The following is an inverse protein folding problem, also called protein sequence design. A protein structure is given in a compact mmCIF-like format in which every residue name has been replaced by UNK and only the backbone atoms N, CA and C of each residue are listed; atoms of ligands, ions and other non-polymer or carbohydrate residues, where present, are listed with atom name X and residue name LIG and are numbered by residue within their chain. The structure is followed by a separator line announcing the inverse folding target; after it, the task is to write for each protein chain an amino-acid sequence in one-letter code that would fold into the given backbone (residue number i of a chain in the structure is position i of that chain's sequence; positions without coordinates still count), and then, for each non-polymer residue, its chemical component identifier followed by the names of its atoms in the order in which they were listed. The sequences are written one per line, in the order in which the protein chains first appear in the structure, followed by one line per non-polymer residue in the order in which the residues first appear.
data_IF_392974044086
#
_entry.id   IF_392974044086
#
_cell.length_a   1.000
_cell.length_b   1.000
_cell.length_c   1.000
_cell.angle_alpha   90.00
_cell.angle_beta   90.00
_cell.angle_gamma   90.00
#
_symmetry.space_group_name_H-M   'P 1'
#
loop_
_entity.id
_entity.type
_entity.pdbx_description
1 polymer ?
#
# COMPACT_ATOMS: atom_id res chain seq x y z
N UNK A 1 0.15 31.03 19.57
CA UNK A 1 0.75 29.86 18.76
C UNK A 1 0.48 29.95 17.12
N UNK A 2 1.64 29.36 16.33
CA UNK A 2 0.52 29.71 15.26
C UNK A 2 -0.07 28.23 14.68
N UNK A 3 -1.48 28.49 14.49
CA UNK A 3 -2.22 27.35 14.54
C UNK A 3 -2.57 26.93 13.03
N UNK A 4 -2.53 27.21 11.83
CA UNK A 4 -2.89 27.54 10.75
C UNK A 4 -1.43 27.57 9.89
N UNK A 5 -1.29 27.01 8.66
CA UNK A 5 -0.41 26.71 8.28
C UNK A 5 0.18 28.05 6.71
N UNK A 6 -1.17 28.91 6.96
CA UNK A 6 -0.87 30.04 6.33
C UNK A 6 -0.29 31.05 7.03
N UNK A 7 -0.89 31.15 8.27
CA UNK A 7 -0.61 32.06 9.35
C UNK A 7 1.56 31.94 9.98
N UNK A 8 2.38 30.74 8.94
CA UNK A 8 3.80 31.11 9.50
C UNK A 8 4.08 32.23 8.89
N UNK A 9 5.21 32.74 9.84
CA UNK A 9 5.98 33.94 9.29
C UNK A 9 6.70 33.80 8.08
N UNK A 10 7.30 34.81 7.14
CA UNK A 10 8.05 34.37 6.60
C UNK A 10 9.78 34.49 6.58
N UNK A 11 10.21 35.03 7.84
CA UNK A 11 11.01 34.61 8.40
C UNK A 11 11.53 33.38 9.27
N UNK A 12 10.37 32.64 9.06
CA UNK A 12 10.63 30.83 9.35
C UNK A 12 11.58 30.62 8.16
N UNK A 13 12.53 30.14 8.39
CA UNK A 13 13.82 29.19 7.61
C UNK A 13 12.45 27.69 7.33
N UNK A 14 11.81 27.45 6.38
CA UNK A 14 11.47 26.10 5.72
C UNK A 14 12.39 25.74 5.08
N UNK A 15 12.00 24.20 5.03
CA UNK A 15 12.39 23.23 3.91
C UNK A 15 11.48 23.30 2.21
N UNK A 16 12.18 23.37 1.25
CA UNK A 16 11.32 23.46 0.13
C UNK A 16 9.72 22.69 -0.19
N UNK A 17 9.86 21.45 0.35
CA UNK A 17 8.48 21.27 0.65
C UNK A 17 7.34 21.58 2.33
N UNK A 18 7.80 21.81 2.45
CA UNK A 18 7.30 22.64 3.54
C UNK A 18 6.90 24.66 2.85
N UNK A 19 7.99 24.91 2.54
CA UNK A 19 7.43 26.57 1.89
C UNK A 19 6.48 26.11 0.60
N UNK A 20 6.60 24.85 -0.06
CA UNK A 20 5.59 24.60 -1.17
C UNK A 20 4.22 24.84 0.03
N UNK A 21 4.15 23.74 0.81
CA UNK A 21 2.79 23.67 1.77
C UNK A 21 2.24 24.90 2.35
N UNK A 22 2.74 25.62 2.83
CA UNK A 22 2.88 27.03 3.22
C UNK A 22 2.04 28.24 1.69
N UNK A 23 3.22 27.99 0.29
CA UNK A 23 2.19 28.67 -0.55
C UNK A 23 1.38 28.31 -1.10
N UNK A 24 1.08 26.68 -0.82
CA UNK A 24 -0.07 26.19 -1.53
C UNK A 24 -1.38 26.45 -0.51
N UNK A 25 -1.13 26.47 0.71
CA UNK A 25 -2.44 26.80 1.62
C UNK A 25 -2.50 28.69 1.46
N UNK A 26 -1.88 29.73 1.39
CA UNK A 26 -1.98 30.85 1.13
C UNK A 26 -2.65 31.02 -0.41
N UNK A 27 -2.69 30.40 -1.51
CA UNK A 27 -3.24 29.89 -2.73
C UNK A 27 -4.45 29.33 -2.68
N UNK A 28 -4.80 28.18 -1.48
CA UNK A 28 -6.05 27.72 -1.72
C UNK A 28 -7.38 28.44 -1.95
N UNK A 29 -7.05 29.79 -1.31
CA UNK A 29 -8.54 30.58 -0.90
C UNK A 29 -8.58 31.11 -2.67
N UNK A 30 -7.45 31.00 -3.61
CA UNK A 30 -7.80 31.53 -4.92
C UNK A 30 -8.49 30.05 -5.80
N UNK A 31 -8.57 29.31 -5.45
CA UNK A 31 -9.53 28.12 -5.94
C UNK A 31 -8.68 27.09 -7.14
N UNK A 32 -7.18 27.91 -7.60
CA UNK A 32 -6.19 26.83 -8.30
C UNK A 32 -5.62 25.91 -7.32
N UNK A 33 -6.02 24.81 -8.39
CA UNK A 33 -5.80 23.25 -7.70
C UNK A 33 -4.56 22.62 -8.97
N UNK A 34 -3.21 23.23 -7.51
CA UNK A 34 -1.64 23.11 -8.32
C UNK A 34 -1.33 21.36 -8.76
N UNK A 35 -1.96 21.13 -9.59
CA UNK A 35 -1.67 19.61 -10.86
C UNK A 35 -0.17 20.29 -11.73
N UNK A 36 0.58 19.52 -11.55
CA UNK A 36 1.80 19.35 -12.30
C UNK A 36 1.45 18.41 -13.20
N UNK A 37 0.56 18.46 -14.15
CA UNK A 37 -0.04 17.80 -15.15
C UNK A 37 1.16 17.00 -16.22
N UNK A 38 2.35 17.62 -16.43
CA UNK A 38 3.63 17.01 -16.94
C UNK A 38 3.87 16.13 -16.56
N UNK A 39 4.32 16.68 -14.78
CA UNK A 39 4.55 15.45 -14.00
C UNK A 39 3.83 14.23 -13.82
N UNK A 40 3.33 13.89 -13.88
CA UNK A 40 2.14 13.49 -13.62
C UNK A 40 2.04 13.07 -14.96
N UNK A 41 2.13 13.48 -15.82
CA UNK A 41 1.84 12.10 -17.34
C UNK A 41 3.45 11.65 -17.29
N UNK A 42 4.46 12.15 -16.82
CA UNK A 42 5.64 11.71 -16.96
C UNK A 42 5.98 10.27 -15.97
N UNK A 43 4.69 10.19 -14.98
CA UNK A 43 4.83 9.13 -14.03
C UNK A 43 3.46 8.66 -14.68
N UNK A 44 2.92 8.69 -15.51
CA UNK A 44 1.95 7.42 -16.04
C UNK A 44 2.74 6.92 -17.35
N UNK A 45 3.53 7.62 -17.68
CA UNK A 45 4.68 7.02 -19.15
C UNK A 45 5.48 5.83 -18.63
N UNK A 46 5.52 5.65 -17.30
CA UNK A 46 6.72 5.06 -16.63
C UNK A 46 5.20 3.47 -16.57
N UNK A 47 4.43 3.43 -16.91
CA UNK A 47 3.34 2.39 -16.82
C UNK A 47 3.18 1.52 -17.36
N UNK A 48 3.08 0.12 -17.78
CA UNK A 48 3.14 -0.44 -18.79
C UNK A 48 2.03 -1.70 -18.33
N UNK A 49 0.52 -2.03 -19.11
CA UNK A 49 -0.12 -2.58 -19.17
C UNK A 49 0.06 -4.41 -19.54
N UNK A 50 -0.19 -4.87 -18.75
CA UNK A 50 -1.15 -4.87 -17.21
C UNK A 50 -0.42 -4.49 -15.79
N UNK A 51 -1.37 -3.87 -15.03
CA UNK A 51 -0.77 -3.15 -14.33
C UNK A 51 -1.20 -4.55 -12.93
N UNK A 52 -0.32 -4.60 -11.81
CA UNK A 52 -0.33 -5.60 -10.70
C UNK A 52 -0.65 -4.46 -9.72
N UNK A 53 -1.59 -3.93 -8.68
CA UNK A 53 -1.63 -3.53 -7.76
C UNK A 53 -1.43 -4.35 -6.25
N UNK A 54 -0.45 -3.85 -5.76
CA UNK A 54 0.36 -4.97 -5.06
C UNK A 54 0.34 -4.98 -3.34
N UNK A 55 -0.43 -5.32 -2.53
CA UNK A 55 0.30 -5.10 -1.23
C UNK A 55 0.27 -6.21 -0.43
N UNK A 56 0.99 -6.14 0.92
CA UNK A 56 1.42 -7.39 1.63
C UNK A 56 0.77 -6.82 3.27
N UNK A 57 0.37 -7.79 3.74
CA UNK A 57 0.21 -7.40 5.29
C UNK A 57 1.42 -8.57 5.96
N UNK A 58 1.90 -7.95 6.92
CA UNK A 58 3.05 -9.05 7.25
C UNK A 58 2.43 -8.76 9.39
N UNK A 59 2.78 -9.91 10.28
CA UNK A 59 3.59 -10.16 11.48
C UNK A 59 5.05 -9.87 12.22
N UNK A 60 4.94 -9.66 12.89
CA UNK A 60 6.42 -9.87 14.05
C UNK A 60 6.00 -10.49 14.90
N UNK A 61 6.73 -11.31 15.65
CA UNK A 61 7.16 -12.11 16.57
C UNK A 61 8.07 -11.27 17.31
N UNK A 62 8.20 -11.29 18.83
CA UNK A 62 9.30 -10.89 20.06
C UNK A 62 10.00 -12.38 20.27
N UNK A 63 9.56 -13.41 20.39
CA UNK A 63 10.56 -14.73 20.39
C UNK A 63 9.49 -15.16 19.21
N UNK A 64 11.34 -15.80 17.90
CA UNK A 64 10.20 -16.40 17.22
C UNK A 64 9.89 -17.53 17.18
N UNK A 65 9.05 -18.25 16.20
CA UNK A 65 8.44 -19.24 16.18
C UNK A 65 9.01 -20.40 15.21
N UNK A 66 9.27 -19.60 14.22
CA UNK A 66 9.79 -20.37 12.63
C UNK A 66 11.15 -20.20 12.66
N UNK A 67 11.38 -20.92 11.78
CA UNK A 67 12.79 -21.11 11.45
C UNK A 67 13.34 -20.22 10.94
N UNK A 68 14.75 -20.06 10.84
CA UNK A 68 15.33 -18.64 9.99
C UNK A 68 14.80 -17.17 10.20
N UNK A 69 13.84 -16.96 11.25
CA UNK A 69 12.96 -15.43 11.69
C UNK A 69 14.10 -14.82 12.46
N UNK A 70 14.32 -13.92 12.91
CA UNK A 70 15.03 -13.14 13.86
C UNK A 70 13.76 -12.33 14.60
N UNK A 71 14.15 -11.90 16.04
CA UNK A 71 13.21 -10.83 16.92
C UNK A 71 12.14 -9.87 16.18
N UNK A 72 11.30 -9.69 15.73
CA UNK A 72 10.63 -8.24 15.09
C UNK A 72 10.79 -8.18 13.60
N UNK A 73 11.33 -9.48 12.90
CA UNK A 73 11.33 -9.85 11.70
C UNK A 73 10.25 -9.82 10.99
N UNK A 74 9.79 -8.53 10.31
CA UNK A 74 8.62 -8.71 9.33
C UNK A 74 8.37 -10.34 8.76
N UNK A 75 7.10 -10.95 8.56
CA UNK A 75 7.04 -12.23 8.42
C UNK A 75 5.42 -12.32 7.53
N UNK A 76 5.31 -11.63 6.56
CA UNK A 76 4.11 -11.63 5.36
C UNK A 76 3.49 -12.86 5.85
N UNK A 77 1.99 -12.83 5.79
CA UNK A 77 0.94 -13.86 5.97
C UNK A 77 0.38 -13.84 4.68
N UNK A 78 -0.06 -12.70 4.43
CA UNK A 78 -0.92 -12.11 3.32
C UNK A 78 -0.55 -11.12 2.40
N UNK A 79 -1.23 -11.52 0.84
CA UNK A 79 -1.13 -10.77 0.06
C UNK A 79 -2.20 -10.36 -0.47
N UNK A 80 -2.65 -9.09 -1.28
CA UNK A 80 -3.53 -8.58 -2.25
C UNK A 80 -3.28 -8.58 -3.59
N UNK A 81 -3.59 -8.57 -4.51
CA UNK A 81 -3.11 -7.86 -6.13
C UNK A 81 -4.56 -7.93 -7.02
N UNK A 82 -4.37 -6.80 -7.03
CA UNK A 82 -5.80 -6.51 -7.98
C UNK A 82 -4.78 -6.37 -9.72
N UNK A 83 -5.13 -6.97 -10.81
CA UNK A 83 -4.17 -7.24 -12.06
C UNK A 83 -5.52 -5.99 -12.89
N UNK A 84 -5.00 -4.71 -13.40
CA UNK A 84 -5.22 -4.19 -14.09
C UNK A 84 -5.33 -3.95 -15.35
N UNK A 85 -6.30 -4.17 -16.35
CA UNK A 85 -5.53 -3.90 -17.83
C UNK A 85 -6.25 -3.38 -18.91
N UNK A 86 -5.55 -3.56 -20.20
CA UNK A 86 -5.52 -2.71 -20.70
C UNK A 86 -7.56 -1.89 -21.22
N UNK A 87 -8.22 -2.65 -21.39
CA UNK A 87 -9.28 -3.02 -21.26
C UNK A 87 -10.32 -2.71 -20.12
N UNK A 88 -9.68 -1.73 -19.47
CA UNK A 88 -10.22 -1.87 -18.06
C UNK A 88 -11.50 -2.41 -17.66
N UNK A 89 -10.62 -4.27 -18.01
CA UNK A 89 -11.07 -5.28 -17.14
C UNK A 89 -10.29 -5.10 -15.71
N UNK A 90 -10.62 -6.11 -14.65
CA UNK A 90 -10.12 -6.25 -13.53
C UNK A 90 -10.49 -7.22 -12.85
N UNK A 91 -9.24 -7.93 -12.51
CA UNK A 91 -9.14 -9.37 -11.60
C UNK A 91 -8.58 -9.36 -10.61
N UNK A 92 -8.78 -10.24 -9.39
CA UNK A 92 -8.04 -9.61 -8.29
C UNK A 92 -7.86 -11.47 -7.83
N UNK A 93 -6.35 -11.29 -7.02
CA UNK A 93 -5.98 -12.35 -6.88
C UNK A 93 -5.54 -12.51 -5.04
N UNK A 94 -5.78 -13.41 -4.43
CA UNK A 94 -5.32 -13.41 -3.12
C UNK A 94 -4.67 -14.68 -2.49
N UNK A 95 -4.02 -14.26 -1.35
CA UNK A 95 -3.31 -15.20 -0.68
C UNK A 95 -3.60 -14.93 1.10
N UNK A 96 -3.90 -15.54 1.71
CA UNK A 96 -3.94 -15.76 3.32
C UNK A 96 -3.28 -16.91 3.90
N UNK A 97 -2.46 -16.88 4.33
CA UNK A 97 -1.22 -18.23 5.05
C UNK A 97 -2.31 -18.32 6.25
N UNK A 98 -2.07 -20.03 6.40
CA UNK A 98 -3.17 -20.97 7.50
C UNK A 98 -2.47 -20.88 8.67
N UNK A 99 -3.55 -20.28 9.83
CA UNK A 99 -3.24 -20.18 10.93
C UNK A 99 -2.43 -21.37 11.90
N UNK A 100 -1.52 -20.73 12.66
CA UNK A 100 -0.63 -21.41 13.25
C UNK A 100 0.80 -22.57 12.62
N UNK A 101 0.69 -21.90 11.64
CA UNK A 101 1.82 -22.50 10.19
C UNK A 101 2.86 -21.18 10.04
N UNK A 102 4.04 -21.54 9.56
CA UNK A 102 4.83 -20.68 8.97
C UNK A 102 4.28 -20.32 7.33
N UNK A 103 3.56 -18.94 6.96
CA UNK A 103 3.17 -19.20 5.81
C UNK A 103 4.14 -18.32 4.96
N UNK A 104 4.92 -18.39 4.82
CA UNK A 104 6.43 -17.77 3.99
C UNK A 104 6.43 -18.67 2.52
N UNK A 105 6.27 -19.97 2.93
CA UNK A 105 6.88 -20.89 2.09
C UNK A 105 5.30 -20.60 0.70
N UNK A 106 4.70 -21.03 1.29
CA UNK A 106 3.33 -21.37 1.00
C UNK A 106 3.11 -19.96 -0.38
N UNK A 107 2.92 -18.93 0.54
CA UNK A 107 2.81 -16.89 -0.14
C UNK A 107 3.60 -17.10 -1.21
N UNK A 108 5.28 -17.59 -0.84
CA UNK A 108 5.73 -17.43 -2.11
C UNK A 108 6.05 -18.09 -3.30
N UNK A 109 5.65 -19.37 -3.16
CA UNK A 109 4.88 -20.45 -4.09
C UNK A 109 3.68 -19.60 -4.68
N UNK A 110 2.98 -19.37 -3.81
CA UNK A 110 1.70 -18.09 -5.33
C UNK A 110 2.47 -17.26 -5.71
N UNK A 111 2.90 -16.56 -4.96
CA UNK A 111 3.29 -14.86 -5.42
C UNK A 111 4.09 -14.89 -6.84
N UNK A 112 4.89 -16.11 -6.72
CA UNK A 112 5.82 -16.04 -8.58
C UNK A 112 4.87 -16.61 -9.23
N UNK A 113 4.00 -16.99 -8.59
CA UNK A 113 2.19 -17.79 -10.11
C UNK A 113 1.68 -16.71 -10.80
N UNK A 114 1.36 -15.97 -9.63
CA UNK A 114 0.62 -14.68 -9.70
C UNK A 114 1.15 -13.42 -10.54
N UNK A 115 1.81 -13.38 -10.15
CA UNK A 115 3.29 -12.31 -10.41
C UNK A 115 3.74 -12.19 -11.60
N UNK A 116 3.76 -12.43 -12.73
CA UNK A 116 5.17 -13.18 -14.12
C UNK A 116 6.17 -12.12 -13.92
N UNK A 117 7.07 -12.33 -14.65
CA UNK A 117 8.27 -11.67 -14.55
C UNK A 117 8.13 -10.48 -15.45
N UNK A 118 8.44 -9.64 -15.60
CA UNK A 118 9.15 -8.07 -16.41
C UNK A 118 7.21 -7.40 -16.54
N UNK A 119 6.75 -7.67 -15.27
CA UNK A 119 5.13 -7.12 -15.16
C UNK A 119 5.49 -5.63 -14.82
N UNK A 120 4.78 -4.36 -14.56
CA UNK A 120 4.77 -3.52 -13.99
C UNK A 120 4.00 -3.57 -12.81
N UNK A 121 4.29 -3.63 -11.67
CA UNK A 121 4.12 -3.88 -10.36
C UNK A 121 4.04 -2.52 -9.54
N UNK A 122 2.61 -2.04 -8.86
CA UNK A 122 1.90 -0.78 -8.66
C UNK A 122 2.42 -1.32 -6.87
N UNK A 123 2.81 -0.25 -5.74
CA UNK A 123 2.70 -0.13 -4.37
C UNK A 123 2.55 1.02 -3.53
N UNK A 124 1.54 1.10 -2.94
CA UNK A 124 1.80 2.60 -2.13
C UNK A 124 2.74 2.18 -1.25
N UNK A 125 3.61 3.21 -1.28
CA UNK A 125 5.09 3.26 -0.59
C UNK A 125 5.65 2.51 -0.75
N UNK A 126 5.89 1.87 -1.90
CA UNK A 126 6.78 0.52 -1.82
C UNK A 126 8.05 0.52 -1.68
N UNK A 127 8.56 0.99 -0.63
CA UNK A 127 9.72 0.45 0.29
C UNK A 127 9.41 -0.84 0.96
N UNK A 128 8.43 -0.74 1.68
CA UNK A 128 8.01 -1.56 2.59
C UNK A 128 8.15 -3.13 1.77
N UNK A 129 7.18 -3.36 0.65
CA UNK A 129 7.17 -4.19 -0.30
C UNK A 129 8.10 -4.83 -0.80
N UNK A 130 9.57 -3.89 -1.01
CA UNK A 130 10.60 -4.05 -1.36
C UNK A 130 11.75 -4.86 -0.85
N UNK A 131 11.22 -4.39 0.78
CA UNK A 131 12.13 -4.84 1.79
C UNK A 131 11.92 -6.52 2.13
N UNK A 132 10.01 -6.56 2.18
CA UNK A 132 9.45 -7.47 2.38
C UNK A 132 9.93 -8.71 1.35
N UNK A 133 10.05 -8.54 -0.17
CA UNK A 133 10.25 -9.19 -1.30
C UNK A 133 11.83 -9.45 -0.94
N UNK A 134 12.80 -8.87 -0.85
CA UNK A 134 14.13 -8.61 -0.73
C UNK A 134 14.56 -9.66 0.81
N UNK A 135 13.65 -9.86 1.66
CA UNK A 135 13.66 -10.57 3.07
C UNK A 135 13.39 -12.18 2.55
N UNK A 136 12.19 -12.21 1.55
CA UNK A 136 11.60 -13.31 1.07
C UNK A 136 13.13 -13.85 -0.02
N UNK A 137 13.69 -13.36 -1.05
CA UNK A 137 14.91 -13.40 -1.94
C UNK A 137 15.58 -14.13 -1.00
N UNK A 138 16.07 -13.60 0.44
CA UNK A 138 17.16 -14.76 0.99
C UNK A 138 16.98 -15.56 1.53
N UNK A 139 15.78 -15.87 2.29
CA UNK A 139 15.02 -16.80 2.83
C UNK A 139 14.47 -18.26 1.86
N UNK A 140 14.66 -17.87 0.66
CA UNK A 140 14.06 -18.87 -0.49
C UNK A 140 15.13 -18.72 -1.47
N UNK A 141 15.99 -18.96 -1.39
CA UNK A 141 17.05 -19.09 -2.81
C UNK A 141 16.67 -19.57 -3.94
N UNK A 142 15.62 -20.74 -3.92
CA UNK A 142 14.98 -21.19 -5.06
C UNK A 142 13.90 -20.02 -6.16
N UNK A 143 13.53 -19.14 -5.62
CA UNK A 143 12.77 -18.46 -6.08
C UNK A 143 13.51 -16.58 -5.98
N UNK A 144 14.69 -17.21 -5.70
CA UNK A 144 15.56 -15.21 -5.36
C UNK A 144 15.16 -14.39 -6.64
N UNK A 145 15.49 -14.99 -7.92
CA UNK A 145 15.64 -14.05 -8.65
C UNK A 145 14.20 -13.34 -9.27
N UNK A 146 13.12 -14.23 -9.10
CA UNK A 146 11.93 -14.20 -9.50
C UNK A 146 11.52 -13.04 -8.36
N UNK A 147 11.51 -12.84 -7.25
CA UNK A 147 11.64 -12.15 -6.44
C UNK A 147 12.33 -10.88 -6.37
N UNK A 148 13.08 -10.92 -7.00
CA UNK A 148 14.09 -9.51 -7.15
C UNK A 148 13.41 -8.66 -8.43
N UNK A 149 13.17 -9.52 -9.46
CA UNK A 149 12.73 -9.33 -10.43
C UNK A 149 10.91 -8.33 -10.02
N UNK A 150 10.58 -9.16 -9.60
CA UNK A 150 9.11 -8.34 -8.89
C UNK A 150 9.67 -7.09 -7.92
N UNK A 151 10.88 -7.00 -7.22
CA UNK A 151 10.80 -5.84 -6.53
C UNK A 151 11.02 -5.14 -7.04
N UNK A 152 11.95 -4.85 -8.05
CA UNK A 152 12.95 -4.38 -9.06
C UNK A 152 11.94 -3.83 -10.29
N UNK A 153 10.77 -4.29 -10.26
CA UNK A 153 9.68 -3.51 -11.21
C UNK A 153 8.27 -3.27 -10.42
N UNK A 154 8.81 -2.85 -9.69
CA UNK A 154 7.47 -1.74 -8.27
C UNK A 154 7.85 -0.05 -8.86
N UNK A 155 6.30 0.15 -9.45
CA UNK A 155 6.39 1.68 -9.10
C UNK A 155 5.47 1.77 -8.42
N UNK A 156 6.25 3.33 -7.18
CA UNK A 156 5.66 3.71 -6.14
C UNK A 156 4.72 4.62 -6.65
N UNK A 157 3.51 4.16 -6.44
CA UNK A 157 2.09 4.86 -6.71
C UNK A 157 1.82 6.31 -5.76
N UNK A 158 2.96 6.22 -4.57
CA UNK A 158 2.88 7.62 -3.89
C UNK A 158 3.93 8.97 -4.19
N UNK A 159 4.28 8.04 -4.95
CA UNK A 159 5.57 9.17 -5.46
C UNK A 159 4.85 10.57 -6.27
N UNK A 160 3.49 10.87 -7.22
CA UNK A 160 3.03 12.14 -7.36
C UNK A 160 2.62 12.63 -6.19
N UNK A 161 2.42 12.07 -4.93
CA UNK A 161 2.02 12.79 -3.84
C UNK A 161 3.21 13.32 -3.16
N UNK A 162 3.76 12.36 -3.16
CA UNK A 162 5.44 12.61 -2.47
C UNK A 162 6.22 13.73 -2.88
N UNK A 163 6.15 13.84 -3.82
CA UNK A 163 6.96 15.14 -4.89
C UNK A 163 6.04 16.03 -5.25
N UNK A 164 4.93 16.46 -4.59
CA UNK A 164 3.94 17.30 -4.68
C UNK A 164 3.17 17.61 -6.39
N UNK A 165 3.87 16.95 -7.42
CA UNK A 165 2.56 17.13 -8.79
C UNK A 165 1.42 16.93 -8.80
N UNK A 166 1.21 15.78 -7.97
CA UNK A 166 -0.35 16.22 -7.70
C UNK A 166 -0.61 16.04 -6.11
N UNK A 167 -1.14 17.72 -5.92
CA UNK A 167 -1.23 18.26 -4.31
C UNK A 167 -2.90 19.34 -4.05
N UNK A 168 -3.26 18.35 -3.15
CA UNK A 168 -4.52 19.66 -2.26
C UNK A 168 -4.27 19.86 -0.98
N UNK A 169 -4.29 21.12 -1.04
CA UNK A 169 -4.29 21.98 0.51
C UNK A 169 -4.73 21.24 1.74
N UNK A 170 -5.57 20.15 1.69
CA UNK A 170 -6.45 19.63 2.73
C UNK A 170 -5.16 18.37 2.72
N UNK A 171 -4.18 17.87 2.10
CA UNK A 171 -3.60 16.93 2.33
C UNK A 171 -2.34 17.25 3.79
N UNK A 172 -2.45 18.80 3.44
CA UNK A 172 -1.27 19.44 5.06
C UNK A 172 0.15 18.39 5.04
N UNK A 173 0.68 18.59 3.68
CA UNK A 173 1.86 17.66 3.22
C UNK A 173 2.15 16.52 4.09
N UNK A 174 1.01 16.05 3.87
CA UNK A 174 0.67 14.23 4.19
C UNK A 174 1.03 13.46 2.92
N UNK A 175 0.94 12.73 2.38
CA UNK A 175 0.59 11.85 1.26
C UNK A 175 0.60 10.28 1.32
N UNK A 176 0.23 9.85 2.89
CA UNK A 176 0.00 8.33 3.30
C UNK A 176 -1.57 8.25 1.88
N UNK A 177 -1.45 7.00 1.93
CA UNK A 177 -2.88 6.49 1.28
C UNK A 177 -4.24 6.70 2.09
N UNK A 178 -3.75 6.85 3.48
CA UNK A 178 -5.20 7.46 4.64
C UNK A 178 -5.53 8.84 4.53
N UNK A 179 -4.94 9.42 3.84
CA UNK A 179 -5.09 11.01 3.41
C UNK A 179 -5.32 11.16 1.92
N UNK A 180 -4.70 10.80 1.11
CA UNK A 180 -4.52 10.58 -0.71
C UNK A 180 -6.15 10.37 -0.76
N UNK A 181 -6.47 8.33 0.14
CA UNK A 181 -7.42 8.16 -0.85
C UNK A 181 -8.75 8.59 0.10
N UNK A 182 -9.26 9.22 0.69
CA UNK A 182 -10.29 9.74 1.04
C UNK A 182 -10.34 11.37 0.63
N UNK A 183 -9.53 11.59 -0.11
CA UNK A 183 -9.67 13.07 -0.64
C UNK A 183 -9.95 12.70 -2.24
N UNK A 184 -9.65 11.92 -2.96
CA UNK A 184 -9.60 11.85 -4.05
C UNK A 184 -10.69 10.98 -4.77
N UNK A 185 -10.80 9.57 -4.06
CA UNK A 185 -11.94 8.78 -3.65
C UNK A 185 -12.87 8.71 -2.69
N UNK A 186 -13.64 9.57 -2.08
CA UNK A 186 -14.63 9.92 -1.32
C UNK A 186 -15.58 8.55 -0.66
N UNK A 187 -16.11 8.03 -1.36
CA UNK A 187 -16.79 6.91 -1.40
C UNK A 187 -16.01 5.38 -0.80
N UNK A 188 -14.36 5.48 -0.98
CA UNK A 188 -13.84 4.55 -0.40
C UNK A 188 -13.40 4.25 1.20
N UNK A 189 -13.73 6.02 1.75
CA UNK A 189 -13.69 5.93 3.27
C UNK A 189 -14.92 5.13 3.88
N UNK A 190 -15.92 5.27 3.07
CA UNK A 190 -17.03 4.70 3.60
C UNK A 190 -16.80 2.96 3.42
N UNK A 191 -16.37 2.25 2.34
CA UNK A 191 -16.01 0.80 2.65
C UNK A 191 -15.31 0.45 3.26
N UNK A 192 -14.03 1.38 4.10
CA UNK A 192 -13.05 0.74 5.16
C UNK A 192 -13.75 1.27 6.58
N UNK A 193 -14.96 1.53 6.48
CA UNK A 193 -16.24 1.86 7.77
C UNK A 193 -16.78 0.97 8.38
N UNK A 194 -17.38 0.52 6.89
CA UNK A 194 -18.05 -0.67 6.76
C UNK A 194 -17.81 -2.17 7.03
N UNK A 195 -16.35 -2.54 7.20
CA UNK A 195 -15.37 -3.54 7.20
C UNK A 195 -16.20 -3.90 9.11
N UNK A 196 -16.21 -5.27 8.57
CA UNK A 196 -16.74 -5.85 9.96
C UNK A 196 -15.85 -5.63 11.53
N UNK A 197 -14.11 -6.87 11.35
CA UNK A 197 -13.27 -6.35 12.51
C UNK A 197 -11.99 -6.01 12.21
N UNK A 198 -11.88 -5.66 10.93
CA UNK A 198 -10.18 -5.58 10.37
C UNK A 198 -10.08 -4.00 9.94
N UNK A 199 -9.58 -2.57 10.45
CA UNK A 199 -9.66 -1.40 9.83
C UNK A 199 -8.38 -1.14 9.72
N UNK A 200 -7.01 -1.60 9.87
CA UNK A 200 -6.22 -1.13 9.54
C UNK A 200 -5.19 -2.52 9.87
N UNK A 201 -3.75 -2.23 9.31
CA UNK A 201 -2.42 -3.20 9.38
C UNK A 201 -2.29 -3.63 10.84
N UNK A 202 -2.35 -2.68 11.84
CA UNK A 202 -2.13 -3.51 13.04
C UNK A 202 -3.57 -4.05 13.75
N UNK A 203 -4.62 -3.93 12.89
CA UNK A 203 -5.43 -5.13 14.13
C UNK A 203 -5.68 -6.31 12.84
N UNK A 204 -5.25 -6.50 11.73
CA UNK A 204 -4.89 -7.61 10.79
C UNK A 204 -3.68 -7.81 11.53
N UNK A 205 -2.42 -7.46 11.82
CA UNK A 205 -1.21 -8.06 12.21
C UNK A 205 -1.54 -8.72 13.79
N UNK A 206 -2.32 -8.12 14.68
CA UNK A 206 -2.82 -8.80 15.45
C UNK A 206 -3.49 -10.16 15.27
N UNK A 207 -4.88 -9.69 14.51
CA UNK A 207 -5.66 -10.48 14.10
C UNK A 207 -4.95 -12.15 13.91
N UNK A 208 -4.29 -12.17 12.68
CA UNK A 208 -3.28 -12.92 12.41
C UNK A 208 -2.47 -13.81 13.58
N UNK A 209 -1.96 -13.27 14.06
CA UNK A 209 -1.02 -13.72 15.15
C UNK A 209 -1.81 -14.33 16.28
N UNK A 210 -3.35 -13.81 16.59
CA UNK A 210 -3.91 -15.00 17.74
C UNK A 210 -4.43 -16.08 16.21
N UNK A 211 -4.62 -15.91 15.37
CA UNK A 211 -5.78 -17.11 14.97
C UNK A 211 -5.09 -18.54 15.60
N UNK A 212 -4.18 -18.94 15.47
CA UNK A 212 -3.31 -20.08 15.67
C UNK A 212 -3.89 -20.36 17.25
N UNK A 213 -4.10 -19.77 18.38
CA UNK A 213 -4.75 -20.15 19.56
C UNK A 213 -6.01 -20.06 19.33
N UNK A 214 -7.04 -19.47 18.35
CA UNK A 214 -8.26 -19.74 18.39
C UNK A 214 -8.64 -20.95 18.60
N UNK A 215 -9.83 -21.19 19.32
CA UNK A 215 -10.68 -22.78 18.92
C UNK A 215 -12.00 -22.69 18.46
N UNK A 216 -12.86 -21.28 18.27
CA UNK A 216 -14.04 -20.82 17.75
C UNK A 216 -13.74 -21.41 16.44
N UNK A 217 -14.30 -21.90 15.81
CA UNK A 217 -13.90 -22.24 14.12
C UNK A 217 -14.90 -21.15 13.34
N UNK A 218 -15.99 -20.76 13.78
CA UNK A 218 -16.51 -19.50 13.48
C UNK A 218 -16.29 -17.94 13.57
N UNK A 219 -15.27 -17.43 14.95
CA UNK A 219 -14.69 -16.55 14.78
C UNK A 219 -13.43 -16.81 13.93
N UNK A 220 -12.73 -18.04 13.81
CA UNK A 220 -11.59 -17.90 13.20
C UNK A 220 -12.28 -17.32 11.60
N UNK A 221 -13.33 -18.39 10.97
CA UNK A 221 -13.48 -17.82 9.54
C UNK A 221 -13.82 -16.32 9.47
N UNK A 222 -14.93 -15.94 10.54
CA UNK A 222 -14.86 -14.32 10.56
C UNK A 222 -13.79 -13.48 10.23
N UNK A 223 -12.44 -14.05 10.88
CA UNK A 223 -11.27 -13.07 10.92
C UNK A 223 -10.53 -13.46 10.02
N UNK A 224 -10.89 -14.65 8.98
CA UNK A 224 -10.22 -14.43 7.70
C UNK A 224 -11.11 -13.87 6.85
N UNK A 225 -11.83 -13.73 6.91
CA UNK A 225 -13.09 -13.00 5.58
C UNK A 225 -12.47 -11.66 6.10
N UNK A 226 -12.62 -11.26 7.25
CA UNK A 226 -12.33 -9.97 7.39
C UNK A 226 -11.03 -9.28 7.08
N UNK A 227 -9.57 -10.34 6.94
CA UNK A 227 -8.27 -10.10 6.72
C UNK A 227 -8.25 -10.16 5.16
N UNK A 228 -9.07 -11.10 4.51
CA UNK A 228 -9.35 -10.79 2.65
C UNK A 228 -9.75 -9.84 2.68
N UNK A 229 -10.84 -9.22 3.30
CA UNK A 229 -11.75 -8.13 2.27
C UNK A 229 -10.82 -6.32 2.89
N UNK A 230 -10.26 -6.42 4.08
CA UNK A 230 -9.25 -5.70 4.15
C UNK A 230 -7.76 -5.30 3.26
N UNK A 231 -6.98 -6.16 3.08
CA UNK A 231 -6.14 -6.09 2.28
C UNK A 231 -6.94 -6.04 0.57
N UNK A 232 -7.89 -6.73 0.47
CA UNK A 232 -8.65 -6.20 -1.13
C UNK A 232 -8.91 -5.03 -1.50
N UNK A 233 -9.03 -4.25 -0.05
CA UNK A 233 -9.78 -2.85 -0.01
C UNK A 233 -8.32 -1.94 -0.42
N UNK A 234 -6.99 -2.08 0.43
CA UNK A 234 -6.00 -1.44 -0.04
C UNK A 234 -5.53 -2.16 -1.38
N UNK A 235 -5.86 -2.44 -2.13
CA UNK A 235 -5.18 -3.09 -3.49
C UNK A 235 -6.17 -2.29 -4.15
N UNK A 236 -7.52 -2.54 -3.90
CA UNK A 236 -8.53 -1.62 -4.52
C UNK A 236 -8.55 -0.28 -4.92
N UNK A 237 -8.08 0.08 -3.47
CA UNK A 237 -7.71 1.63 -3.55
C UNK A 237 -6.71 2.37 -4.19
N UNK A 238 -5.73 1.42 -4.72
CA UNK A 238 -4.41 2.32 -5.71
C UNK A 238 -5.04 2.06 -7.18
N UNK A 239 -6.10 1.21 -7.55
CA UNK A 239 -6.52 1.41 -8.73
C UNK A 239 -7.61 2.36 -8.94
N UNK A 240 -7.93 2.98 -7.64
CA UNK A 240 -9.20 4.03 -7.78
C UNK A 240 -8.38 5.11 -7.61
N UNK A 241 -7.05 5.59 -7.38
CA UNK A 241 -6.19 6.23 -7.17
C UNK A 241 -5.85 6.81 -8.47
N UNK A 242 -5.07 5.52 -9.09
CA UNK A 242 -4.57 5.60 -10.14
C UNK A 242 -5.45 6.08 -11.25
N UNK A 243 -6.49 5.57 -11.19
CA UNK A 243 -7.93 5.86 -12.16
C UNK A 243 -8.06 7.25 -11.78
N UNK A 244 -7.68 8.34 -10.71
CA UNK A 244 -8.09 9.63 -10.44
C UNK A 244 -6.82 10.25 -11.16
N UNK A 245 -5.75 9.80 -10.92
CA UNK A 245 -4.44 10.21 -11.67
C UNK A 245 -4.23 10.54 -13.02
N UNK A 246 -5.13 9.34 -13.95
CA UNK A 246 -5.50 9.27 -15.12
C UNK A 246 -6.41 10.15 -16.04
N UNK A 247 -7.63 10.64 -15.40
CA UNK A 247 -8.24 11.92 -15.58
C UNK A 247 -9.89 11.21 -15.95
#
# INVERSE_FOLDING_TARGET
GIVNVEDIPEDIKLSEQQQFAVDSAKHANEGELEIDKLAVQSFLDLLTYPLYHFDFETFQQSIPEFKGVSSYQQIPFQYSLHIDHSDDSLTHKEFLGEEGTDPRQSLVEQLVRDIPLNVTTLAFNASFEQMVLKGLAKQFPQHKDHLLNISSNIVDLAMPFQKKHYYLPEMKGKYSIKIVLPLLVPEMEKAYKDLDLIHNGGEAMQAFAMLGEMTDKDLIRRYRESLLSYCELDTLAMVKILKVLKG
#
